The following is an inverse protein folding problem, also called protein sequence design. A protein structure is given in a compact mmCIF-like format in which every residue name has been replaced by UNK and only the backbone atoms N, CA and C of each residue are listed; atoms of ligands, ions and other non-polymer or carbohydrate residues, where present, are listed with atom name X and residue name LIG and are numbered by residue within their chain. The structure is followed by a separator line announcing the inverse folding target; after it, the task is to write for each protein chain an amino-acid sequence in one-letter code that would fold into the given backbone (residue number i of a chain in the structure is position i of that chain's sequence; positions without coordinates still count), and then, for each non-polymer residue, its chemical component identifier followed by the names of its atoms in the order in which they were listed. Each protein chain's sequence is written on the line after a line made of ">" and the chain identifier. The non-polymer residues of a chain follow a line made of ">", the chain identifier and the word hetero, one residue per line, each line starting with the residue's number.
data_IF_832461586023
#
_entry.id   IF_832461586023
#
_cell.length_a   1.000
_cell.length_b   1.000
_cell.length_c   1.000
_cell.angle_alpha   90.00
_cell.angle_beta   90.00
_cell.angle_gamma   90.00
#
_symmetry.space_group_name_H-M   'P 1'
#
loop_
_entity.id
_entity.type
_entity.pdbx_description
1 polymer ?
#
# COMPACT_ATOMS: atom_id res chain seq x y z
N UNK A 1 -5.01 -23.41 -30.34
CA UNK A 1 -6.09 -22.56 -29.74
C UNK A 1 -5.08 -21.78 -28.95
N UNK A 2 -5.28 -20.27 -29.31
CA UNK A 2 -4.38 -19.13 -28.10
C UNK A 2 -5.65 -18.46 -27.43
N UNK A 3 -5.89 -18.67 -26.31
CA UNK A 3 -7.09 -17.89 -26.00
C UNK A 3 -6.84 -16.33 -25.43
N UNK A 4 -6.66 -15.13 -26.19
CA UNK A 4 -6.59 -13.57 -25.69
C UNK A 4 -7.42 -13.48 -25.08
N UNK A 5 -6.36 -12.53 -23.53
CA UNK A 5 -7.38 -12.07 -22.30
C UNK A 5 -7.69 -10.77 -23.29
N UNK A 6 -8.54 -10.19 -22.93
CA UNK A 6 -9.27 -9.16 -23.01
C UNK A 6 -8.79 -8.40 -22.18
N UNK A 7 -7.68 -7.91 -21.81
CA UNK A 7 -7.00 -6.67 -21.11
C UNK A 7 -8.53 -5.47 -21.02
N UNK A 8 -9.25 -5.60 -20.12
CA UNK A 8 -10.11 -4.39 -20.09
C UNK A 8 -9.56 -3.39 -19.84
N UNK A 9 -9.26 -2.47 -21.13
CA UNK A 9 -8.25 -1.38 -21.19
C UNK A 9 -9.74 -0.23 -20.56
N UNK A 10 -8.93 0.06 -19.07
CA UNK A 10 -9.17 1.52 -18.77
C UNK A 10 -9.42 2.37 -19.59
N UNK A 11 -11.50 3.17 -20.07
CA UNK A 11 -11.20 4.32 -20.75
C UNK A 11 -10.36 5.00 -20.12
N UNK A 12 -9.39 6.06 -20.96
CA UNK A 12 -8.77 6.86 -20.84
C UNK A 12 -9.57 7.96 -20.16
N UNK A 13 -9.01 8.44 -19.25
CA UNK A 13 -10.08 9.93 -18.43
C UNK A 13 -9.94 11.23 -19.30
N UNK A 14 -11.21 11.13 -20.54
CA UNK A 14 -11.35 11.95 -21.32
C UNK A 14 -11.87 12.93 -20.21
N UNK A 15 -10.99 14.10 -20.44
CA UNK A 15 -10.71 15.54 -19.59
C UNK A 15 -12.02 16.20 -21.13
N UNK A 16 -12.81 16.63 -20.45
CA UNK A 16 -13.27 18.25 -20.63
C UNK A 16 -14.78 17.73 -21.91
N UNK A 17 -16.09 18.54 -20.69
CA UNK A 17 -17.12 19.11 -21.27
C UNK A 17 -18.20 19.25 -20.31
N UNK A 18 -18.27 19.49 -18.86
CA UNK A 18 -18.60 20.02 -18.14
C UNK A 18 -18.94 19.81 -16.74
N UNK A 19 -18.54 20.69 -16.00
CA UNK A 19 -18.51 21.04 -14.42
C UNK A 19 -20.26 20.92 -14.68
N UNK A 20 -21.00 20.11 -14.79
CA UNK A 20 -22.59 19.85 -14.74
C UNK A 20 -22.74 21.38 -13.97
N UNK A 21 -23.79 22.25 -14.37
CA UNK A 21 -24.09 23.47 -13.83
C UNK A 21 -24.28 23.42 -12.25
N UNK A 22 -25.70 22.59 -11.76
CA UNK A 22 -26.20 22.21 -11.09
C UNK A 22 -25.04 21.61 -9.77
N UNK A 23 -25.40 22.08 -8.45
CA UNK A 23 -24.60 21.23 -7.56
C UNK A 23 -24.97 19.68 -7.20
N UNK A 24 -26.19 19.40 -7.77
CA UNK A 24 -26.67 17.82 -7.95
C UNK A 24 -26.29 17.36 -8.57
N UNK A 25 -26.16 17.78 -10.01
CA UNK A 25 -25.50 16.60 -11.05
C UNK A 25 -24.20 16.39 -11.30
N UNK A 26 -23.33 17.42 -10.35
CA UNK A 26 -21.90 17.22 -9.66
C UNK A 26 -21.89 16.12 -8.47
N UNK A 27 -22.58 16.55 -7.58
CA UNK A 27 -22.70 15.06 -6.91
C UNK A 27 -23.05 13.63 -7.30
N UNK A 28 -23.90 13.61 -7.94
CA UNK A 28 -24.20 12.52 -8.55
C UNK A 28 -22.84 11.90 -9.62
N UNK A 29 -22.52 12.41 -10.43
CA UNK A 29 -21.22 12.48 -10.91
C UNK A 29 -20.07 11.57 -10.29
N UNK A 30 -20.00 12.67 -9.00
CA UNK A 30 -18.89 11.97 -7.98
C UNK A 30 -19.30 10.95 -7.25
N UNK A 31 -20.71 10.50 -7.01
CA UNK A 31 -20.95 9.24 -6.40
C UNK A 31 -20.84 8.08 -7.70
N UNK A 32 -21.27 8.73 -8.58
CA UNK A 32 -21.13 7.34 -10.17
C UNK A 32 -19.26 6.93 -10.04
N UNK A 33 -19.01 8.02 -9.85
CA UNK A 33 -17.40 7.65 -9.96
C UNK A 33 -16.66 6.76 -9.06
N UNK A 34 -17.12 7.38 -7.70
CA UNK A 34 -16.46 6.59 -6.32
C UNK A 34 -17.42 4.91 -6.56
N UNK A 35 -18.81 4.79 -7.21
CA UNK A 35 -19.09 3.66 -7.32
C UNK A 35 -18.11 2.96 -8.08
N UNK A 36 -18.09 3.44 -9.03
CA UNK A 36 -16.84 2.44 -10.13
C UNK A 36 -15.79 2.23 -9.96
N UNK A 37 -14.86 3.48 -9.15
CA UNK A 37 -13.87 2.94 -8.39
C UNK A 37 -13.90 1.79 -7.21
N UNK A 38 -15.00 1.92 -6.53
CA UNK A 38 -14.96 0.82 -5.45
C UNK A 38 -15.29 -0.68 -5.80
N UNK A 39 -15.97 -0.67 -7.37
CA UNK A 39 -16.48 -2.15 -7.88
C UNK A 39 -14.99 -2.42 -8.32
N UNK A 40 -14.13 -1.47 -8.93
CA UNK A 40 -12.75 -2.26 -9.46
C UNK A 40 -11.93 -2.53 -8.06
N UNK A 41 -12.02 -1.82 -7.34
CA UNK A 41 -10.87 -2.32 -5.60
C UNK A 41 -11.56 -3.70 -5.32
N UNK A 42 -13.05 -3.62 -5.54
CA UNK A 42 -13.32 -5.09 -4.61
C UNK A 42 -12.50 -6.64 -4.98
N UNK A 43 -11.99 -6.93 -5.85
CA UNK A 43 -11.51 -7.86 -6.28
C UNK A 43 -10.20 -8.07 -5.97
N UNK A 44 -9.33 -6.60 -5.69
CA UNK A 44 -8.28 -7.05 -5.43
C UNK A 44 -8.27 -7.06 -3.72
N UNK A 45 -9.59 -6.03 -3.29
CA UNK A 45 -9.75 -6.44 -1.62
C UNK A 45 -10.33 -7.64 -1.26
N UNK A 46 -10.98 -8.43 -1.97
CA UNK A 46 -11.42 -9.71 -1.35
C UNK A 46 -10.21 -11.01 -1.81
N UNK A 47 -9.52 -10.65 -2.83
CA UNK A 47 -8.11 -11.76 -2.73
C UNK A 47 -7.19 -10.73 -1.94
N UNK A 48 -6.99 -10.09 -1.30
CA UNK A 48 -6.16 -9.71 0.01
C UNK A 48 -6.40 -10.17 1.39
N UNK A 49 -8.04 -10.16 1.42
CA UNK A 49 -8.48 -11.11 2.56
C UNK A 49 -8.35 -12.55 3.02
N UNK A 50 -8.53 -12.66 1.74
CA UNK A 50 -8.01 -14.47 1.49
C UNK A 50 -6.53 -14.47 2.25
N UNK A 51 -5.43 -14.03 1.21
CA UNK A 51 -4.07 -13.97 1.82
C UNK A 51 -3.65 -13.54 3.08
N UNK A 52 -4.49 -12.59 4.03
CA UNK A 52 -4.17 -12.39 5.24
C UNK A 52 -5.25 -13.99 6.06
N UNK A 53 -6.16 -14.27 5.59
CA UNK A 53 -6.42 -15.24 6.13
C UNK A 53 -5.93 -16.51 5.92
N UNK A 54 -4.74 -16.94 5.53
CA UNK A 54 -4.06 -17.74 5.50
C UNK A 54 -2.84 -17.41 5.65
N UNK A 55 -2.30 -16.58 5.59
CA UNK A 55 -1.13 -15.88 6.78
C UNK A 55 -1.38 -15.98 8.46
N UNK A 56 -2.46 -15.28 9.02
CA UNK A 56 -3.03 -16.24 10.25
C UNK A 56 -3.42 -17.67 10.18
N UNK A 57 -3.62 -18.64 9.41
CA UNK A 57 -3.67 -19.77 9.52
C UNK A 57 -5.19 -20.15 10.03
N UNK A 58 -6.44 -19.06 10.05
CA UNK A 58 -7.27 -18.60 10.44
C UNK A 58 -8.12 -19.27 9.54
N UNK A 59 -8.39 -20.57 9.87
CA UNK A 59 -8.85 -22.36 9.14
C UNK A 59 -10.06 -21.73 10.30
N UNK A 60 -10.97 -21.47 9.23
CA UNK A 60 -12.55 -22.13 9.99
C UNK A 60 -12.51 -23.25 10.60
N UNK A 61 -11.81 -23.50 11.91
CA UNK A 61 -12.44 -25.05 12.01
C UNK A 61 -13.51 -25.31 12.10
N UNK A 62 -13.96 -26.15 10.71
CA UNK A 62 -15.66 -26.73 10.50
C UNK A 62 -16.37 -26.95 11.53
N UNK A 63 -17.59 -26.35 12.76
CA UNK A 63 -18.02 -26.00 12.99
C UNK A 63 -18.61 -27.25 13.17
N UNK A 64 -18.13 -28.62 14.19
CA UNK A 64 -19.02 -29.76 13.73
C UNK A 64 -17.76 -30.59 14.13
N UNK A 65 -15.76 -30.32 14.37
CA UNK A 65 -15.38 -30.52 15.38
C UNK A 65 -14.79 -29.89 16.02
N UNK A 66 -15.04 -29.32 17.02
CA UNK A 66 -14.31 -29.19 18.51
C UNK A 66 -13.87 -30.99 18.87
N UNK A 67 -13.46 -31.30 17.77
CA UNK A 67 -12.65 -32.65 18.10
C UNK A 67 -11.98 -32.53 18.45
N UNK A 68 -11.02 -32.35 19.80
CA UNK A 68 -9.63 -32.69 20.16
C UNK A 68 -8.31 -32.00 19.75
N UNK A 69 -7.70 -31.56 20.53
CA UNK A 69 -6.16 -31.27 20.53
C UNK A 69 -5.49 -32.57 20.95
N UNK A 70 -6.23 -33.47 19.90
CA UNK A 70 -5.93 -35.06 20.08
C UNK A 70 -5.49 -35.83 18.61
N UNK A 71 -4.54 -35.09 17.96
CA UNK A 71 -3.81 -36.05 16.52
C UNK A 71 -2.95 -35.24 16.44
N UNK A 72 -1.27 -35.18 16.86
CA UNK A 72 -0.21 -34.91 16.70
C UNK A 72 0.62 -34.31 15.39
N UNK A 73 -0.48 -33.88 14.17
CA UNK A 73 -0.19 -33.09 13.55
C UNK A 73 0.72 -31.93 13.83
N UNK A 74 1.97 -31.97 13.74
CA UNK A 74 3.23 -30.95 14.09
C UNK A 74 2.33 -29.80 12.18
N UNK A 75 1.42 -28.84 12.95
CA UNK A 75 1.31 -27.76 11.79
C UNK A 75 2.41 -26.73 11.98
N UNK A 76 3.13 -26.34 10.79
CA UNK A 76 3.96 -25.72 10.02
C UNK A 76 3.51 -24.77 9.51
N UNK A 77 2.77 -23.00 9.35
CA UNK A 77 2.83 -22.46 8.81
C UNK A 77 3.96 -21.54 7.89
N UNK A 78 4.02 -22.24 7.08
CA UNK A 78 5.70 -22.04 6.28
C UNK A 78 5.53 -20.40 5.54
N UNK A 79 4.06 -20.51 5.46
CA UNK A 79 3.69 -18.83 4.86
C UNK A 79 4.36 -17.86 5.65
N UNK A 80 4.13 -17.52 6.79
CA UNK A 80 3.92 -16.89 7.96
C UNK A 80 5.54 -16.81 8.05
N UNK A 81 6.05 -17.68 8.25
CA UNK A 81 7.70 -17.72 8.67
C UNK A 81 8.75 -17.36 7.08
N UNK A 82 8.41 -17.30 6.26
CA UNK A 82 9.25 -16.83 5.13
C UNK A 82 8.33 -15.51 4.89
N UNK A 83 7.26 -14.65 5.07
CA UNK A 83 6.56 -13.29 4.92
C UNK A 83 7.25 -13.01 5.94
N UNK A 84 7.85 -13.18 7.73
CA UNK A 84 8.50 -12.52 8.51
C UNK A 84 9.98 -12.25 8.39
N UNK A 85 10.41 -13.24 7.62
CA UNK A 85 11.86 -13.42 7.00
C UNK A 85 12.02 -12.05 6.24
N UNK A 86 11.29 -12.06 5.07
CA UNK A 86 11.26 -11.25 3.94
C UNK A 86 11.12 -9.71 4.72
N UNK A 87 10.32 -9.70 5.20
CA UNK A 87 10.23 -8.25 6.44
C UNK A 87 11.23 -7.55 7.04
N UNK A 88 11.67 -8.67 7.21
CA UNK A 88 13.18 -8.43 7.98
C UNK A 88 13.72 -8.38 7.68
N UNK A 89 14.30 -9.11 6.26
CA UNK A 89 15.64 -8.79 5.32
C UNK A 89 15.12 -7.22 4.50
N UNK A 90 14.05 -6.67 4.07
CA UNK A 90 13.57 -5.90 4.01
C UNK A 90 13.91 -4.70 4.57
N UNK A 91 13.41 -4.66 5.69
CA UNK A 91 12.92 -3.19 6.46
C UNK A 91 13.41 -3.36 7.69
N UNK A 92 15.20 -3.38 7.86
CA UNK A 92 15.64 -2.84 9.22
C UNK A 92 15.62 -2.02 10.07
N UNK A 93 15.95 -0.57 9.15
CA UNK A 93 15.86 0.13 9.53
C UNK A 93 15.13 1.33 9.26
N UNK A 94 15.06 2.43 9.58
CA UNK A 94 14.06 3.76 8.90
C UNK A 94 15.53 4.41 8.20
N UNK A 95 14.56 4.32 6.91
CA UNK A 95 14.55 5.05 5.78
C UNK A 95 15.75 6.74 5.74
N UNK A 96 16.70 6.94 5.27
CA UNK A 96 16.90 8.94 5.43
C UNK A 96 16.50 9.01 4.12
N UNK A 97 15.93 10.48 4.35
CA UNK A 97 15.77 11.31 3.04
C UNK A 97 16.91 12.16 2.39
N UNK A 98 17.57 11.88 1.19
CA UNK A 98 18.59 12.18 0.69
C UNK A 98 17.72 13.72 -0.53
N UNK A 99 18.52 14.58 -0.24
CA UNK A 99 18.05 15.10 -1.10
C UNK A 99 19.06 16.42 -2.11
N UNK A 100 18.73 15.70 -3.56
CA UNK A 100 19.90 16.56 -4.40
C UNK A 100 19.51 17.52 -5.32
N UNK A 101 20.25 18.65 -5.78
CA UNK A 101 20.06 19.52 -6.74
C UNK A 101 19.71 18.77 -7.99
N UNK A 102 18.70 19.22 -9.12
CA UNK A 102 18.74 18.08 -9.92
C UNK A 102 19.97 18.85 -10.84
N UNK A 103 20.07 19.93 -11.67
CA UNK A 103 21.81 19.99 -12.36
C UNK A 103 22.77 20.04 -11.26
N UNK A 104 23.41 19.86 -11.33
CA UNK A 104 24.82 19.97 -10.94
C UNK A 104 25.70 21.00 -11.14
N UNK A 105 25.28 22.46 -11.33
CA UNK A 105 25.96 23.64 -12.05
C UNK A 105 26.70 23.53 -10.59
N UNK A 106 28.17 24.26 -10.64
CA UNK A 106 29.12 24.13 -9.70
C UNK A 106 28.99 25.43 -9.06
N UNK A 107 28.63 26.79 -9.75
CA UNK A 107 28.21 27.71 -9.58
C UNK A 107 26.81 28.34 -8.65
N UNK A 108 25.66 27.43 -8.23
CA UNK A 108 24.76 27.47 -7.63
C UNK A 108 24.82 27.49 -6.45
N UNK A 109 25.31 28.15 -5.82
CA UNK A 109 25.37 27.88 -4.10
C UNK A 109 24.21 27.70 -3.20
N UNK A 110 23.54 29.01 -4.11
CA UNK A 110 21.67 29.00 -3.43
C UNK A 110 20.94 28.10 -3.27
N UNK A 111 20.96 26.66 -4.69
CA UNK A 111 20.60 25.52 -4.80
C UNK A 111 21.06 24.67 -3.76
N UNK A 112 22.37 24.53 -3.55
CA UNK A 112 22.92 23.45 -2.49
C UNK A 112 22.60 24.20 -0.97
N UNK A 113 22.70 25.04 -0.73
CA UNK A 113 22.06 25.63 0.80
C UNK A 113 20.74 24.82 0.80
N UNK A 114 19.51 25.35 -0.31
CA UNK A 114 18.41 24.73 -0.20
C UNK A 114 17.85 23.48 -0.52
N UNK A 115 19.00 22.69 -0.84
CA UNK A 115 18.68 21.10 -0.85
C UNK A 115 19.01 20.65 0.39
N UNK A 116 20.33 21.12 0.87
CA UNK A 116 20.69 20.86 2.18
C UNK A 116 19.96 21.14 3.33
N UNK A 117 18.99 22.25 3.46
CA UNK A 117 18.13 22.73 4.71
C UNK A 117 16.66 22.02 4.28
N UNK A 118 16.48 21.47 3.08
CA UNK A 118 15.28 20.88 2.95
C UNK A 118 15.39 19.56 3.62
N UNK A 119 16.72 18.75 3.23
CA UNK A 119 16.97 17.07 3.83
C UNK A 119 17.25 17.71 5.11
N UNK A 120 17.45 18.65 5.91
CA UNK A 120 17.77 18.72 7.06
C UNK A 120 16.31 18.66 7.72
N UNK A 121 15.53 19.40 7.15
CA UNK A 121 14.30 19.68 7.48
C UNK A 121 13.10 18.58 7.54
N UNK A 122 13.42 17.53 6.55
CA UNK A 122 12.66 16.62 6.04
C UNK A 122 13.16 15.23 7.62
N UNK A 123 14.88 15.04 7.41
CA UNK A 123 15.15 13.91 8.45
C UNK A 123 15.01 14.88 10.10
N UNK A 124 14.55 16.06 9.93
CA UNK A 124 14.48 16.17 11.82
C UNK A 124 12.55 15.65 11.73
N UNK A 125 12.36 15.97 10.85
CA UNK A 125 10.69 15.47 10.93
C UNK A 125 10.22 13.95 11.14
N UNK A 126 11.27 13.36 9.99
CA UNK A 126 11.36 11.71 10.34
C UNK A 126 11.68 11.33 11.82
N UNK A 127 12.85 12.52 12.30
CA UNK A 127 13.74 11.77 13.74
C UNK A 127 12.45 11.78 15.01
N UNK A 128 11.69 13.22 14.65
CA UNK A 128 10.49 13.34 15.86
C UNK A 128 9.59 12.15 15.88
N UNK A 129 9.16 11.98 14.89
CA UNK A 129 8.07 11.03 14.43
C UNK A 129 8.08 9.44 14.03
N UNK A 130 9.53 9.32 14.60
CA UNK A 130 10.01 8.18 14.26
C UNK A 130 8.97 6.77 14.24
N UNK A 131 8.78 7.05 15.72
CA UNK A 131 7.70 5.80 15.70
C UNK A 131 6.62 5.98 15.13
N UNK A 132 5.69 6.54 14.62
CA UNK A 132 4.46 7.14 13.61
C UNK A 132 5.29 6.31 12.28
N UNK A 133 6.18 7.03 12.04
CA UNK A 133 7.10 6.07 10.42
C UNK A 133 7.40 5.06 10.43
N UNK A 134 8.40 4.41 11.61
CA UNK A 134 8.24 2.52 11.54
C UNK A 134 6.89 2.03 11.58
N UNK A 135 5.86 2.60 12.47
CA UNK A 135 4.99 1.78 12.18
C UNK A 135 3.68 1.88 11.14
N UNK A 136 3.95 2.42 10.69
CA UNK A 136 3.45 2.84 8.71
C UNK A 136 3.85 2.52 7.78
N UNK A 137 5.37 2.51 7.97
CA UNK A 137 6.17 1.80 6.84
C UNK A 137 6.23 0.40 7.16
N UNK A 138 6.12 -0.13 8.47
CA UNK A 138 6.33 -1.88 8.48
C UNK A 138 4.59 -2.45 7.95
N UNK A 139 3.42 -1.34 8.54
CA UNK A 139 2.01 -1.85 7.91
C UNK A 139 2.29 -1.54 6.18
N UNK A 140 2.50 -0.88 5.62
CA UNK A 140 2.26 -0.60 3.96
C UNK A 140 3.00 -1.83 3.32
N UNK A 141 5.10 -2.18 4.34
CA UNK A 141 5.29 -3.09 3.66
C UNK A 141 4.34 -4.97 3.82
N UNK A 142 4.22 -4.69 5.14
CA UNK A 142 3.08 -5.95 5.46
C UNK A 142 1.97 -6.03 4.19
N UNK A 143 0.99 -4.78 3.93
CA UNK A 143 0.23 -5.11 2.95
C UNK A 143 0.92 -4.91 1.81
N UNK A 144 2.10 -4.24 1.35
CA UNK A 144 2.76 -5.08 0.21
C UNK A 144 3.06 -6.48 -0.07
N UNK A 145 3.47 -6.76 1.16
CA UNK A 145 4.23 -8.75 0.90
C UNK A 145 2.59 -9.59 0.61
N UNK A 146 1.72 -9.26 1.55
CA UNK A 146 0.65 -10.05 1.26
C UNK A 146 -0.57 -9.64 0.58
N UNK A 147 -1.45 -8.65 0.73
CA UNK A 147 -2.42 -8.40 -0.91
C UNK A 147 -1.86 -8.13 -1.93
N UNK A 148 -0.32 -7.36 -2.14
CA UNK A 148 0.39 -6.72 -3.20
C UNK A 148 0.28 -5.38 -3.20
N UNK A 149 -0.44 -4.55 -2.42
CA UNK A 149 -0.61 -3.21 -2.19
C UNK A 149 -0.40 -2.59 -0.62
N UNK A 150 0.11 -1.95 -0.93
CA UNK A 150 0.16 -1.00 0.06
C UNK A 150 0.60 0.07 0.00
N UNK A 151 -0.23 1.16 0.64
CA UNK A 151 -0.59 2.80 0.84
C UNK A 151 -0.48 3.37 2.02
N UNK A 152 0.81 4.06 1.81
CA UNK A 152 0.20 5.27 2.90
C UNK A 152 -0.50 6.78 2.61
N UNK A 153 -1.12 7.42 3.39
CA UNK A 153 -1.27 8.94 3.32
C UNK A 153 -0.85 9.69 4.06
N UNK A 154 0.21 10.89 3.95
CA UNK A 154 0.54 12.13 4.04
C UNK A 154 -0.62 12.81 4.30
N UNK A 155 -0.40 12.84 5.77
CA UNK A 155 -1.73 13.90 6.66
C UNK A 155 -0.15 15.18 6.76
N UNK A 156 -1.08 16.85 6.82
CA UNK A 156 -0.36 18.08 7.20
C UNK A 156 -0.77 18.18 8.76
#
# INVERSE_FOLDING_TARGET
>A
MMATTSTIARPAPTDTKSRKTSPRERAKFWCDELKSSNKMLQKCHKQGVKVVKRFLDDRDTVAGSAVEISDGSFRLNLFNSNVSTLQDMLYSTLPQVETSRTNADANDDVARVAAETMERLLNLHIADNGQDYDSVLRSVLQDRLLPGLGCARVRY
#
